data_IF_097040821067
#
_entry.id   IF_097040821067
#
_cell.length_a   1.000
_cell.length_b   1.000
_cell.length_c   1.000
_cell.angle_alpha   90.00
_cell.angle_beta   90.00
_cell.angle_gamma   90.00
#
_symmetry.space_group_name_H-M   'P 1'
#
loop_
_entity.id
_entity.type
_entity.pdbx_description
1 polymer ?
#
# COMPACT_ATOMS: atom_id res chain seq x y z
N UNK A 1 -31.28 -7.68 24.07
CA UNK A 1 -31.19 -7.76 22.61
C UNK A 1 -29.84 -7.80 21.86
N UNK A 2 -29.93 -9.16 21.29
CA UNK A 2 -28.63 -9.41 21.07
C UNK A 2 -28.48 -8.56 19.47
N UNK A 3 -27.05 -7.65 19.70
CA UNK A 3 -26.78 -6.89 18.45
C UNK A 3 -26.54 -7.91 16.91
N UNK A 4 -27.36 -8.08 16.39
CA UNK A 4 -27.19 -8.43 15.35
C UNK A 4 -26.11 -8.28 14.22
N UNK A 5 -25.17 -8.27 14.65
CA UNK A 5 -24.01 -7.67 13.85
C UNK A 5 -24.37 -7.64 12.70
N UNK A 6 -24.75 -6.52 11.76
CA UNK A 6 -24.74 -6.16 10.17
C UNK A 6 -23.52 -7.17 9.40
N UNK A 7 -24.10 -8.24 8.72
CA UNK A 7 -23.35 -8.85 7.85
C UNK A 7 -22.60 -7.78 6.47
N UNK A 8 -21.67 -8.25 6.04
CA UNK A 8 -20.96 -7.22 5.45
C UNK A 8 -21.38 -7.37 3.34
N UNK A 9 -21.99 -6.60 2.80
CA UNK A 9 -22.26 -7.16 1.51
C UNK A 9 -21.15 -6.81 0.86
N UNK A 10 -21.03 -7.44 -0.49
CA UNK A 10 -20.61 -8.23 -2.08
C UNK A 10 -19.89 -7.04 -2.12
N UNK A 11 -20.29 -5.55 -2.03
CA UNK A 11 -19.39 -4.43 -2.50
C UNK A 11 -18.89 -3.65 -1.48
N UNK A 12 -19.51 -3.97 -0.06
CA UNK A 12 -18.46 -3.81 0.85
C UNK A 12 -17.08 -4.69 1.03
N UNK A 13 -17.41 -5.98 0.90
CA UNK A 13 -15.94 -7.30 0.87
C UNK A 13 -15.08 -6.17 -0.12
N UNK A 14 -15.71 -6.09 -1.53
CA UNK A 14 -14.89 -5.27 -2.78
C UNK A 14 -14.20 -4.61 -2.30
N UNK A 15 -14.58 -3.24 -1.65
CA UNK A 15 -14.36 -2.21 -0.89
C UNK A 15 -13.25 -2.00 -0.12
N UNK A 16 -13.33 -3.16 1.06
CA UNK A 16 -12.36 -3.24 1.74
C UNK A 16 -11.22 -3.94 1.43
N UNK A 17 -11.25 -5.11 0.28
CA UNK A 17 -10.07 -5.67 -0.34
C UNK A 17 -9.11 -4.60 -1.46
N UNK A 18 -9.96 -3.77 -1.63
CA UNK A 18 -9.09 -2.90 -2.58
C UNK A 18 -8.41 -1.83 -1.57
N UNK A 19 -9.13 -1.57 -0.24
CA UNK A 19 -8.50 -0.18 0.30
C UNK A 19 -7.53 -1.36 1.53
N UNK A 20 -7.31 -2.21 1.61
CA UNK A 20 -6.24 -3.05 2.24
C UNK A 20 -5.07 -3.60 1.39
N UNK A 21 -5.18 -3.90 0.00
CA UNK A 21 -4.45 -4.64 -0.49
C UNK A 21 -4.14 -3.68 -1.60
N UNK A 22 -4.87 -2.19 -2.38
CA UNK A 22 -4.53 -1.30 -2.90
C UNK A 22 -3.39 -0.35 -2.28
N UNK A 23 -1.91 -0.34 -2.05
CA UNK A 23 -1.37 0.44 -1.81
C UNK A 23 -0.85 1.64 -2.92
N UNK A 24 -1.51 2.43 -2.57
CA UNK A 24 -0.94 3.81 -3.61
C UNK A 24 0.20 4.02 -4.10
N UNK A 25 1.15 3.89 -2.89
CA UNK A 25 2.54 4.31 -2.77
C UNK A 25 3.26 2.98 -3.65
N UNK A 26 2.82 1.88 -3.82
CA UNK A 26 3.39 0.94 -4.73
C UNK A 26 3.62 1.39 -6.11
N UNK A 27 2.71 1.59 -7.10
CA UNK A 27 2.38 2.25 -8.22
C UNK A 27 3.94 3.71 -8.60
N UNK A 28 3.48 4.17 -7.77
CA UNK A 28 4.93 5.39 -7.90
C UNK A 28 6.19 4.73 -7.67
N UNK A 29 6.23 3.36 -7.16
CA UNK A 29 7.64 2.81 -6.92
C UNK A 29 7.81 2.08 -7.74
N UNK A 30 6.47 1.47 -8.17
CA UNK A 30 7.00 0.74 -9.55
C UNK A 30 7.63 1.56 -10.96
N UNK A 31 6.55 2.68 -11.30
CA UNK A 31 7.16 3.62 -12.24
C UNK A 31 8.93 4.37 -12.07
N UNK A 32 8.80 4.28 -10.83
CA UNK A 32 10.31 4.91 -10.65
C UNK A 32 11.80 4.01 -11.02
N UNK A 33 11.23 2.41 -10.47
CA UNK A 33 12.16 1.47 -10.61
C UNK A 33 11.87 0.95 -11.92
N UNK A 34 11.50 1.05 -12.71
CA UNK A 34 10.93 0.19 -14.14
C UNK A 34 10.38 0.99 -14.71
N UNK A 35 9.87 1.87 -14.84
CA UNK A 35 8.63 3.26 -15.62
C UNK A 35 7.93 2.12 -16.28
N UNK A 36 7.60 2.15 -17.42
CA UNK A 36 6.45 1.45 -18.39
C UNK A 36 7.06 -0.34 -17.88
N UNK A 37 7.80 -0.40 -18.20
CA UNK A 37 8.74 -1.84 -18.21
C UNK A 37 8.26 -2.70 -16.85
N UNK A 38 7.93 -1.96 -16.00
CA UNK A 38 7.14 -2.64 -14.75
C UNK A 38 5.64 -2.95 -14.74
N UNK A 39 4.84 -2.95 -15.88
CA UNK A 39 3.72 -2.86 -16.34
C UNK A 39 3.64 -5.11 -16.77
N UNK A 40 4.44 -5.71 -17.81
CA UNK A 40 4.14 -6.88 -17.79
C UNK A 40 4.42 -7.49 -16.21
N UNK A 41 5.50 -6.65 -15.74
CA UNK A 41 5.87 -7.81 -14.53
C UNK A 41 4.68 -7.80 -13.53
N UNK A 42 3.80 -6.81 -13.15
CA UNK A 42 2.42 -6.60 -12.58
C UNK A 42 1.58 -7.66 -13.32
N UNK A 43 1.60 -7.75 -14.34
CA UNK A 43 0.94 -8.23 -15.43
C UNK A 43 0.80 -9.83 -14.58
N UNK A 44 1.77 -9.99 -15.06
CA UNK A 44 2.95 -11.31 -14.52
C UNK A 44 2.47 -11.91 -13.06
N UNK A 45 3.01 -10.90 -11.96
CA UNK A 45 2.85 -10.97 -10.62
C UNK A 45 1.26 -11.20 -10.62
N UNK A 46 0.10 -10.80 -10.94
CA UNK A 46 -1.12 -10.79 -10.81
C UNK A 46 -1.59 -12.63 -11.51
N UNK A 47 -1.23 -12.71 -12.87
CA UNK A 47 -1.67 -13.76 -13.53
C UNK A 47 -0.84 -15.44 -12.49
N UNK A 48 0.35 -15.13 -12.26
CA UNK A 48 0.82 -16.66 -11.83
C UNK A 48 0.83 -16.57 -10.41
N UNK A 49 0.91 -15.63 -9.51
CA UNK A 49 0.85 -15.20 -8.15
C UNK A 49 -0.36 -14.56 -7.51
N UNK A 50 -1.19 -13.66 -7.57
CA UNK A 50 -2.03 -12.82 -7.08
C UNK A 50 -3.41 -13.54 -7.57
N UNK A 51 -3.69 -13.57 -8.43
CA UNK A 51 -4.78 -14.70 -9.07
C UNK A 51 -5.48 -15.82 -8.28
N UNK A 52 -4.32 -16.62 -8.67
CA UNK A 52 -4.26 -18.27 -7.56
C UNK A 52 -4.17 -17.84 -6.61
N UNK A 53 -3.36 -16.77 -5.80
CA UNK A 53 -3.22 -16.88 -4.32
C UNK A 53 -4.84 -16.50 -4.09
N UNK A 54 -5.70 -15.61 -4.36
CA UNK A 54 -6.47 -15.19 -4.29
C UNK A 54 -7.44 -16.32 -4.23
N UNK A 55 -7.57 -17.27 -5.15
CA UNK A 55 -8.31 -18.43 -5.23
C UNK A 55 -8.53 -19.44 -4.38
N UNK A 56 -7.23 -19.75 -4.27
CA UNK A 56 -6.75 -20.07 -2.71
C UNK A 56 -7.88 -19.81 -1.33
N UNK A 57 -7.58 -18.65 -1.35
CA UNK A 57 -8.05 -17.70 -0.13
C UNK A 57 -9.59 -18.04 0.42
N UNK A 58 -9.96 -17.57 -0.98
CA UNK A 58 -11.39 -17.76 -1.63
C UNK A 58 -11.60 -19.44 -1.30
N UNK A 59 -11.24 -19.66 -1.46
CA UNK A 59 -10.95 -21.65 -1.26
C UNK A 59 -11.72 -22.17 0.41
N UNK A 60 -10.55 -21.14 0.88
CA UNK A 60 -9.72 -21.98 2.44
C UNK A 60 -11.04 -21.13 3.37
N UNK A 61 -11.23 -19.79 3.23
CA UNK A 61 -12.13 -19.09 3.93
C UNK A 61 -13.55 -19.51 3.32
N UNK A 62 -13.87 -20.36 2.48
CA UNK A 62 -15.18 -20.77 2.42
C UNK A 62 -15.24 -22.32 3.04
N UNK A 63 -14.09 -22.79 3.19
CA UNK A 63 -13.97 -24.37 3.83
C UNK A 63 -14.12 -24.23 5.31
N UNK A 64 -13.52 -23.47 6.07
CA UNK A 64 -13.29 -23.00 6.68
C UNK A 64 -13.90 -22.08 7.80
N UNK A 65 -15.29 -21.49 6.90
CA UNK A 65 -16.09 -20.97 7.83
C UNK A 65 -16.66 -20.32 9.46
N UNK A 66 -16.24 -21.76 9.79
CA UNK A 66 -16.33 -21.80 11.18
C UNK A 66 -15.60 -21.61 12.11
N UNK A 67 -14.44 -21.47 11.38
CA UNK A 67 -13.07 -21.76 12.31
C UNK A 67 -12.68 -20.05 12.49
N UNK A 68 -12.20 -19.35 13.60
CA UNK A 68 -12.10 -17.93 14.01
C UNK A 68 -10.57 -18.29 13.95
N UNK A 69 -9.79 -18.78 14.10
CA UNK A 69 -8.17 -18.98 13.54
C UNK A 69 -7.86 -18.91 12.79
N UNK A 70 -8.34 -17.72 11.28
CA UNK A 70 -8.18 -17.86 10.06
C UNK A 70 -6.95 -18.58 9.98
N UNK A 71 -6.04 -18.24 9.32
CA UNK A 71 -4.36 -18.59 8.16
C UNK A 71 -4.31 -19.78 8.70
N UNK A 72 -4.23 -19.50 10.35
CA UNK A 72 -3.50 -20.35 11.54
C UNK A 72 -4.30 -22.03 11.26
N UNK A 73 -5.39 -21.95 11.46
CA UNK A 73 -6.55 -22.92 11.97
C UNK A 73 -6.88 -23.61 9.84
N UNK A 74 -6.48 -22.97 9.07
CA UNK A 74 -6.74 -23.37 7.61
C UNK A 74 -5.37 -24.01 7.92
N UNK A 75 -4.31 -23.84 8.17
CA UNK A 75 -3.07 -24.17 7.52
C UNK A 75 -2.75 -25.69 8.68
N UNK A 76 -3.21 -25.60 9.79
CA UNK A 76 -3.04 -26.63 11.02
C UNK A 76 -4.06 -27.69 10.47
N UNK A 77 -5.14 -27.27 9.52
CA UNK A 77 -6.00 -28.48 8.95
C UNK A 77 -5.63 -28.96 7.55
N UNK A 78 -4.68 -28.58 7.00
CA UNK A 78 -4.25 -28.52 5.64
C UNK A 78 -3.16 -29.21 5.86
N UNK A 79 -2.10 -28.82 6.40
CA UNK A 79 -0.42 -29.21 6.78
C UNK A 79 0.34 -29.47 8.00
N UNK A 80 -1.06 -29.44 8.98
CA UNK A 80 -0.52 -29.86 10.41
C UNK A 80 -0.14 -29.15 11.37
N UNK A 81 0.20 -28.69 12.92
CA UNK A 81 0.22 -27.59 13.72
C UNK A 81 1.73 -27.25 13.59
N UNK A 82 2.89 -28.06 12.87
CA UNK A 82 4.41 -27.37 12.76
C UNK A 82 4.32 -26.67 11.92
N UNK A 83 3.44 -26.55 10.66
CA UNK A 83 4.09 -25.68 9.65
C UNK A 83 3.15 -24.96 9.41
N UNK A 84 1.87 -24.78 10.35
CA UNK A 84 0.78 -24.14 10.41
C UNK A 84 1.40 -22.89 11.70
N UNK A 85 2.20 -23.26 12.81
CA UNK A 85 3.03 -22.36 13.61
C UNK A 85 4.20 -21.64 12.90
N UNK A 86 4.88 -22.48 12.00
CA UNK A 86 5.96 -21.29 11.34
C UNK A 86 5.80 -20.58 10.34
N UNK A 87 4.49 -20.84 9.61
CA UNK A 87 3.91 -19.73 8.37
C UNK A 87 3.36 -19.02 8.91
N UNK A 88 2.82 -19.02 10.35
CA UNK A 88 1.60 -17.69 11.13
C UNK A 88 3.17 -16.71 11.73
N UNK A 89 3.90 -17.76 12.25
CA UNK A 89 5.24 -16.91 13.15
C UNK A 89 5.87 -15.64 11.81
N UNK A 90 5.98 -16.32 10.68
CA UNK A 90 6.80 -15.77 9.71
C UNK A 90 5.66 -14.85 9.21
N UNK A 91 4.43 -14.87 9.04
CA UNK A 91 3.72 -14.01 8.91
C UNK A 91 3.58 -12.37 10.10
N UNK A 92 3.94 -13.08 11.28
CA UNK A 92 3.78 -11.97 11.87
C UNK A 92 4.96 -11.17 12.28
N UNK A 93 6.41 -11.86 11.93
CA UNK A 93 7.54 -11.56 11.90
C UNK A 93 7.57 -10.08 10.52
N UNK A 94 7.16 -10.59 9.20
CA UNK A 94 7.14 -9.98 8.24
C UNK A 94 6.40 -8.10 8.76
N UNK A 95 5.36 -8.47 9.33
CA UNK A 95 4.71 -7.37 9.71
C UNK A 95 5.56 -6.49 10.88
N UNK A 96 6.38 -7.18 11.74
CA UNK A 96 7.40 -6.15 12.59
C UNK A 96 8.43 -5.42 12.02
N UNK A 97 8.60 -6.14 10.69
CA UNK A 97 9.86 -5.55 10.00
C UNK A 97 9.36 -4.46 9.21
N UNK A 98 7.97 -5.13 8.36
CA UNK A 98 7.32 -3.79 7.80
C UNK A 98 7.03 -2.71 8.70
N UNK A 99 6.56 -2.77 10.13
CA UNK A 99 6.09 -1.35 11.32
C UNK A 99 7.55 -0.63 11.41
N UNK A 100 8.58 -1.59 11.70
CA UNK A 100 9.54 -0.77 11.80
C UNK A 100 10.19 0.21 10.51
N UNK A 101 10.36 0.03 8.89
CA UNK A 101 10.47 0.36 8.00
C UNK A 101 9.01 1.34 7.96
N UNK A 102 8.07 1.11 8.12
CA UNK A 102 7.24 2.55 8.10
C UNK A 102 7.38 3.68 9.56
N UNK A 103 7.64 3.06 10.16
CA UNK A 103 7.93 4.13 11.03
C UNK A 103 9.12 5.23 11.16
N UNK A 104 9.96 4.99 10.78
CA UNK A 104 10.62 6.08 9.55
C UNK A 104 10.23 6.62 8.19
N UNK A 105 9.54 5.58 7.67
CA UNK A 105 8.82 6.25 6.21
C UNK A 105 8.19 7.55 6.69
N UNK A 106 7.16 7.34 7.81
CA UNK A 106 5.85 8.30 8.27
C UNK A 106 6.71 9.48 8.04
N UNK A 107 7.62 10.03 8.02
CA UNK A 107 8.28 10.93 8.28
C UNK A 107 8.29 11.85 6.76
N UNK A 108 8.37 11.15 5.88
CA UNK A 108 8.73 11.60 4.84
C UNK A 108 7.51 12.13 4.14
N UNK A 109 5.99 11.94 4.66
CA UNK A 109 4.81 12.52 3.92
C UNK A 109 4.39 13.73 4.81
N UNK A 110 5.05 13.81 6.02
CA UNK A 110 4.90 14.48 6.99
C UNK A 110 5.33 16.01 6.94
N UNK A 111 6.82 15.73 6.41
CA UNK A 111 7.59 16.76 5.84
C UNK A 111 6.93 17.18 4.26
N UNK A 112 6.76 16.44 3.68
CA UNK A 112 6.07 16.82 2.52
C UNK A 112 4.51 17.82 2.97
N UNK A 113 3.77 17.10 3.74
CA UNK A 113 2.78 17.92 4.05
C UNK A 113 2.96 19.65 4.47
N UNK A 114 4.08 19.96 5.61
CA UNK A 114 4.61 20.62 6.16
C UNK A 114 5.20 21.79 5.20
N UNK A 115 6.05 21.39 4.07
CA UNK A 115 7.02 21.87 3.67
C UNK A 115 6.98 22.16 2.10
N UNK A 116 5.83 21.06 1.61
CA UNK A 116 5.41 20.63 0.15
C UNK A 116 7.11 19.92 -0.49
N UNK A 117 8.05 19.76 0.41
CA UNK A 117 8.66 18.94 -0.08
C UNK A 117 9.55 17.89 0.74
N UNK A 118 9.92 16.95 0.90
CA UNK A 118 10.71 16.09 1.57
C UNK A 118 12.05 16.39 2.15
N UNK A 119 12.23 16.80 3.48
CA UNK A 119 13.05 17.97 4.08
C UNK A 119 13.97 17.05 4.55
N UNK A 120 13.26 15.45 4.92
CA UNK A 120 13.99 14.69 5.76
C UNK A 120 15.33 14.41 6.12
N UNK A 121 15.75 14.41 5.05
CA UNK A 121 17.55 15.11 4.50
C UNK A 121 18.30 16.38 5.09
N UNK A 122 17.50 17.10 5.23
CA UNK A 122 17.83 18.19 5.90
C UNK A 122 18.14 18.52 6.88
N UNK A 123 17.19 17.19 8.05
CA UNK A 123 16.98 17.68 9.54
C UNK A 123 18.54 16.92 10.62
N UNK A 124 18.37 18.29 11.14
CA UNK A 124 20.03 17.78 11.40
C UNK A 124 19.53 18.42 13.32
N UNK A 125 19.21 18.15 14.17
CA UNK A 125 19.12 18.41 15.85
C UNK A 125 20.27 17.53 16.74
N UNK A 126 21.29 18.68 17.16
CA UNK A 126 22.04 18.47 18.39
C UNK A 126 23.49 17.82 17.99
N UNK A 127 24.27 17.65 16.82
CA UNK A 127 24.79 17.16 16.03
C UNK A 127 24.52 15.76 15.04
N UNK A 128 23.32 15.38 15.49
CA UNK A 128 22.83 14.30 15.01
C UNK A 128 22.50 14.40 13.75
N UNK A 129 22.34 13.36 12.33
CA UNK A 129 22.46 13.60 10.86
C UNK A 129 21.04 12.82 10.86
N UNK A 130 21.04 13.25 9.59
CA UNK A 130 19.32 13.31 9.49
C UNK A 130 19.36 11.85 9.39
N UNK A 131 19.81 11.00 9.38
CA UNK A 131 19.40 8.89 9.70
C UNK A 131 18.81 9.01 10.84
N UNK A 132 19.54 9.68 11.63
CA UNK A 132 19.66 9.56 12.99
C UNK A 132 18.37 10.23 13.40
N UNK A 133 18.34 11.43 13.45
CA UNK A 133 17.23 12.17 13.19
C UNK A 133 15.67 11.57 13.53
N UNK A 134 15.72 10.57 11.98
CA UNK A 134 14.45 10.24 11.37
C UNK A 134 14.45 8.91 12.34
N UNK A 135 15.34 8.30 12.75
CA UNK A 135 15.67 6.97 13.57
C UNK A 135 15.07 7.41 14.79
N UNK A 136 15.41 8.66 15.78
CA UNK A 136 14.92 8.70 16.76
C UNK A 136 13.38 8.86 16.66
N UNK A 137 12.91 9.67 15.68
CA UNK A 137 11.74 10.08 15.37
C UNK A 137 11.08 8.65 15.30
N UNK A 138 11.52 7.88 14.62
CA UNK A 138 10.81 6.42 14.53
C UNK A 138 10.19 5.77 15.67
N UNK A 139 12.06 5.74 16.38
CA UNK A 139 11.59 5.05 17.90
C UNK A 139 10.46 5.71 18.63
N UNK A 140 10.63 7.10 18.68
CA UNK A 140 9.38 8.23 19.50
C UNK A 140 7.88 7.42 18.73
N UNK A 141 7.93 7.38 17.56
CA UNK A 141 6.09 7.41 16.93
C UNK A 141 6.01 5.84 17.45
N UNK A 142 6.85 5.16 17.28
CA UNK A 142 6.78 3.38 17.94
C UNK A 142 6.17 3.15 19.58
N UNK A 143 7.07 4.12 20.76
CA UNK A 143 6.60 4.48 21.72
C UNK A 143 4.98 4.96 21.91
N UNK A 144 4.64 6.10 21.00
CA UNK A 144 3.63 7.14 21.11
C UNK A 144 2.15 5.78 20.33
N UNK A 145 2.35 5.24 19.25
CA UNK A 145 1.67 3.95 18.86
C UNK A 145 1.26 3.14 19.86
N UNK A 146 2.41 2.37 20.81
CA UNK A 146 2.26 1.30 21.93
C UNK A 146 1.52 1.85 22.77
N UNK A 147 1.97 3.39 23.51
CA UNK A 147 0.74 3.61 24.59
C UNK A 147 -0.52 3.88 23.83
N UNK A 148 -0.58 4.36 23.40
CA UNK A 148 -2.13 4.44 22.40
C UNK A 148 -2.90 3.43 22.43
N UNK A 149 -2.25 2.77 21.17
CA UNK A 149 -3.09 1.09 21.53
C UNK A 149 -3.56 0.47 22.64
N UNK A 150 -2.76 0.78 23.97
CA UNK A 150 -2.74 0.05 24.87
C UNK A 150 -4.02 0.73 25.46
N UNK A 151 -4.57 1.82 25.36
CA UNK A 151 -5.46 2.67 25.79
C UNK A 151 -6.99 2.59 24.87
N UNK A 152 -6.86 1.38 24.15
CA UNK A 152 -8.02 0.90 23.57
C UNK A 152 -8.49 1.54 21.91
N UNK A 153 -9.07 0.58 21.26
CA UNK A 153 -8.71 0.54 19.70
C UNK A 153 -10.16 1.51 19.30
N UNK A 154 -10.81 1.86 20.27
CA UNK A 154 -12.08 2.91 19.21
C UNK A 154 -11.80 3.94 18.53
N UNK A 155 -10.94 4.79 19.51
CA UNK A 155 -10.25 6.05 18.91
C UNK A 155 -9.56 5.92 17.18
N UNK A 156 -8.93 4.57 17.08
CA UNK A 156 -7.86 4.18 16.18
C UNK A 156 -8.90 3.76 14.80
N UNK A 157 -9.73 3.38 15.09
CA UNK A 157 -11.05 2.92 14.17
C UNK A 157 -11.19 4.23 13.11
N UNK A 158 -11.35 5.44 13.97
CA UNK A 158 -11.43 6.37 12.97
C UNK A 158 -10.51 6.96 12.02
N UNK A 159 -9.72 6.82 12.69
CA UNK A 159 -7.96 7.37 11.87
C UNK A 159 -8.31 6.64 10.83
N UNK A 160 -7.93 5.35 10.77
CA UNK A 160 -8.36 4.51 9.88
C UNK A 160 -9.06 4.79 8.55
N UNK A 161 -10.35 4.78 9.20
CA UNK A 161 -11.25 5.40 7.68
C UNK A 161 -11.02 6.19 7.42
N UNK A 162 -10.28 7.47 7.86
CA UNK A 162 -10.23 9.04 7.25
C UNK A 162 -8.88 8.80 6.35
N UNK A 163 -7.70 7.75 6.79
CA UNK A 163 -6.90 7.88 5.87
C UNK A 163 -7.17 6.45 4.50
N UNK A 164 -7.99 5.65 4.67
CA UNK A 164 -8.32 4.93 3.42
C UNK A 164 -8.94 5.67 2.68
N UNK A 165 -10.14 6.40 3.10
CA UNK A 165 -10.87 7.41 2.35
C UNK A 165 -10.03 8.36 1.62
N UNK A 166 -8.82 8.97 2.20
CA UNK A 166 -7.85 10.00 1.79
C UNK A 166 -6.98 8.96 0.45
N UNK A 167 -6.74 7.66 0.03
CA UNK A 167 -6.13 6.97 -0.12
C UNK A 167 -6.61 6.61 -1.36
N UNK A 168 -8.10 6.40 -1.21
CA UNK A 168 -9.29 5.83 -2.38
C UNK A 168 -8.78 7.48 -3.10
N UNK A 169 -9.06 8.87 -2.76
CA UNK A 169 -9.32 9.65 -3.28
C UNK A 169 -7.84 10.49 -3.94
N UNK A 170 -6.85 9.68 -3.74
CA UNK A 170 -6.04 10.12 -4.31
C UNK A 170 -5.81 8.91 -5.34
N UNK A 171 -6.50 7.60 -5.28
CA UNK A 171 -6.71 6.75 -6.71
C UNK A 171 -7.52 7.93 -7.93
N UNK A 172 -8.62 8.23 -7.26
CA UNK A 172 -9.32 9.20 -8.02
C UNK A 172 -8.99 10.20 -8.44
N UNK A 173 -7.97 10.92 -7.91
CA UNK A 173 -7.58 12.58 -8.44
C UNK A 173 -6.43 12.36 -9.45
N UNK A 174 -5.39 10.75 -9.31
CA UNK A 174 -4.71 10.34 -10.06
C UNK A 174 -5.62 10.02 -11.33
N UNK A 175 -6.32 9.66 -11.27
CA UNK A 175 -7.26 8.74 -12.42
C UNK A 175 -7.93 9.72 -13.59
N UNK A 176 -8.57 11.10 -12.60
CA UNK A 176 -9.11 12.11 -13.33
C UNK A 176 -8.14 13.17 -13.99
N UNK A 177 -7.14 13.32 -12.96
CA UNK A 177 -6.43 14.15 -13.59
C UNK A 177 -5.59 13.75 -14.89
N UNK A 178 -5.14 12.35 -14.67
CA UNK A 178 -4.21 12.11 -15.60
C UNK A 178 -4.80 12.06 -17.05
N UNK A 179 -6.63 11.57 -17.19
CA UNK A 179 -7.60 12.23 -18.09
C UNK A 179 -7.66 13.49 -18.70
N UNK A 180 -7.51 14.13 -17.62
CA UNK A 180 -7.34 15.52 -17.80
C UNK A 180 -6.47 16.18 -18.87
N UNK A 181 -5.08 15.76 -18.43
CA UNK A 181 -4.16 15.78 -19.07
C UNK A 181 -4.06 15.66 -20.19
N UNK A 182 -5.04 14.49 -20.35
CA UNK A 182 -4.71 13.85 -21.56
C UNK A 182 -5.36 14.32 -23.11
N UNK A 183 -6.57 15.15 -22.41
CA UNK A 183 -7.42 15.54 -23.30
C UNK A 183 -6.90 17.06 -23.56
N UNK A 184 -6.28 17.42 -22.89
CA UNK A 184 -5.56 18.69 -22.82
C UNK A 184 -4.54 18.71 -23.69
N UNK A 185 -3.89 17.89 -23.43
CA UNK A 185 -2.64 18.02 -24.40
C UNK A 185 -2.19 17.12 -25.41
N UNK A 186 -3.83 16.63 -25.91
CA UNK A 186 -3.72 16.30 -27.43
C UNK A 186 -3.57 14.74 -27.42
N UNK A 187 -3.96 14.07 -26.37
CA UNK A 187 -2.73 13.00 -26.39
C UNK A 187 -1.35 12.22 -25.73
N UNK A 188 -0.46 13.16 -25.86
CA UNK A 188 0.35 13.14 -25.54
C UNK A 188 0.62 12.70 -23.91
N UNK A 189 1.64 11.47 -24.16
CA UNK A 189 2.49 11.31 -22.69
C UNK A 189 3.75 11.76 -22.37
N UNK A 190 4.26 12.48 -21.24
CA UNK A 190 5.30 12.80 -20.86
C UNK A 190 6.56 11.99 -21.23
N UNK A 191 6.10 10.58 -20.84
CA UNK A 191 7.01 9.12 -21.16
C UNK A 191 6.71 8.59 -21.57
N UNK A 192 7.64 8.45 -22.70
CA UNK A 192 7.94 7.40 -24.13
C UNK A 192 7.42 6.50 -23.19
N UNK A 193 6.69 5.10 -24.05
CA UNK A 193 6.21 4.21 -23.88
C UNK A 193 6.61 3.34 -24.37
N UNK A 194 7.45 2.36 -23.35
CA UNK A 194 8.37 1.61 -23.45
C UNK A 194 8.14 -0.23 -22.58
N UNK A 195 7.56 -0.49 -22.89
CA UNK A 195 7.54 -2.00 -21.90
C UNK A 195 8.62 -2.81 -21.80
N UNK A 196 9.58 -2.78 -22.61
CA UNK A 196 10.33 -3.87 -22.93
C UNK A 196 11.43 -3.34 -22.13
N UNK A 197 12.28 -2.27 -21.73
CA UNK A 197 13.25 -1.27 -21.60
C UNK A 197 12.95 -0.56 -20.52
N UNK A 198 13.73 -0.96 -19.19
CA UNK A 198 13.37 0.43 -18.24
C UNK A 198 14.02 1.47 -18.41
N UNK A 199 14.15 2.83 -17.95
CA UNK A 199 13.99 3.96 -17.85
C UNK A 199 15.85 4.11 -16.96
N UNK A 200 15.26 2.96 -15.92
CA UNK A 200 16.18 3.12 -14.92
C UNK A 200 17.55 2.11 -15.15
N UNK A 201 18.94 2.28 -15.05
CA UNK A 201 20.27 2.05 -15.35
C UNK A 201 19.82 0.84 -14.71
N UNK A 202 19.98 0.83 -13.49
CA UNK A 202 19.76 0.27 -11.98
C UNK A 202 19.15 -1.27 -12.79
N UNK A 203 18.07 -0.93 -13.30
CA UNK A 203 17.21 -2.24 -13.75
C UNK A 203 17.95 -2.63 -15.60
N UNK A 204 18.64 -2.87 -15.88
CA UNK A 204 19.33 -3.02 -17.34
C UNK A 204 19.39 -4.62 -16.99
N UNK A 205 19.83 -4.99 -15.92
CA UNK A 205 20.36 -6.33 -16.10
C UNK A 205 19.24 -7.44 -15.63
N UNK A 206 19.55 -8.75 -15.99
CA UNK A 206 18.40 -9.43 -15.69
C UNK A 206 18.49 -10.06 -14.18
N UNK A 207 19.45 -9.83 -14.01
CA UNK A 207 18.97 -9.97 -11.94
C UNK A 207 18.43 -8.70 -11.36
N UNK A 208 18.82 -8.15 -11.46
CA UNK A 208 17.77 -6.64 -11.02
C UNK A 208 16.34 -6.39 -11.49
N UNK A 209 16.43 -6.87 -12.61
CA UNK A 209 15.08 -6.70 -13.46
C UNK A 209 13.94 -8.12 -12.49
N UNK A 210 14.96 -9.01 -11.78
CA UNK A 210 14.40 -10.35 -11.03
C UNK A 210 13.98 -9.95 -9.64
N UNK A 211 14.93 -8.94 -9.45
CA UNK A 211 14.68 -8.38 -7.66
C UNK A 211 13.36 -7.48 -7.93
N UNK A 212 12.98 -6.76 -9.09
CA UNK A 212 11.76 -6.18 -9.31
C UNK A 212 10.61 -6.70 -8.91
N UNK A 213 10.38 -8.52 -9.37
CA UNK A 213 9.44 -8.77 -9.32
C UNK A 213 8.85 -9.19 -7.94
N UNK A 214 9.90 -9.53 -6.83
CA UNK A 214 9.73 -8.97 -5.00
C UNK A 214 9.27 -7.56 -5.15
N UNK A 215 9.25 -6.91 -5.64
CA UNK A 215 8.06 -5.27 -5.65
C UNK A 215 6.95 -5.52 -5.83
N UNK A 216 6.69 -6.06 -7.19
CA UNK A 216 5.49 -6.26 -7.83
C UNK A 216 4.55 -7.58 -7.09
N UNK A 217 5.09 -9.21 -6.04
CA UNK A 217 4.37 -9.82 -5.80
C UNK A 217 3.85 -8.96 -4.61
N UNK A 218 5.09 -7.90 -3.93
CA UNK A 218 4.79 -7.73 -2.44
C UNK A 218 3.57 -6.54 -2.88
N UNK A 219 3.10 -6.17 -4.14
CA UNK A 219 2.14 -5.21 -3.97
C UNK A 219 0.95 -5.69 -3.63
N UNK A 220 1.14 -7.03 -4.05
CA UNK A 220 -0.40 -7.98 -3.78
C UNK A 220 -0.65 -8.35 -2.85
N UNK A 221 0.48 -8.21 -1.55
CA UNK A 221 0.22 -8.90 -0.30
C UNK A 221 -0.96 -8.54 0.43
N UNK A 222 -1.25 -8.74 1.19
CA UNK A 222 -2.33 -7.96 2.35
C UNK A 222 -4.13 -8.90 2.05
N UNK A 223 -4.08 -9.64 0.73
CA UNK A 223 -5.90 -10.27 0.86
C UNK A 223 -5.99 -10.81 1.56
N UNK A 224 -4.50 -11.86 2.43
CA UNK A 224 -5.26 -12.82 3.46
C UNK A 224 -5.68 -12.10 4.56
N UNK A 225 -5.83 -11.64 5.30
CA UNK A 225 -6.02 -10.72 6.03
C UNK A 225 -7.60 -10.72 5.82
N UNK A 226 -8.05 -10.31 4.94
CA UNK A 226 -9.63 -10.53 4.61
C UNK A 226 -10.14 -11.82 4.58
N UNK A 227 -9.20 -13.13 4.58
CA UNK A 227 -9.73 -14.47 4.80
C UNK A 227 -10.62 -14.75 6.88
N UNK A 228 -10.47 -14.02 7.16
CA UNK A 228 -10.90 -14.10 8.69
C UNK A 228 -12.38 -13.26 8.69
N UNK A 229 -12.76 -12.94 7.49
CA UNK A 229 -14.15 -12.16 7.43
C UNK A 229 -15.35 -12.73 6.63
N UNK A 230 -14.45 -13.98 6.77
CA UNK A 230 -15.94 -14.65 5.62
C UNK A 230 -17.34 -14.74 6.21
N UNK A 231 -17.29 -15.50 8.00
CA UNK A 231 -18.71 -15.52 9.07
C UNK A 231 -19.32 -14.66 8.70
N UNK A 232 -18.27 -12.80 8.64
CA UNK A 232 -19.24 -11.53 8.68
C UNK A 232 -19.56 -11.23 7.41
N UNK A 233 -19.39 -12.37 6.33
CA UNK A 233 -19.87 -11.53 4.92
C UNK A 233 -21.38 -12.22 4.75
N UNK A 234 -22.37 -11.53 3.94
CA UNK A 234 -23.50 -12.10 4.08
C UNK A 234 -23.68 -12.83 2.87
N UNK A 235 -24.32 -13.82 2.87
CA UNK A 235 -24.22 -15.36 1.83
C UNK A 235 -23.01 -15.64 1.60
N UNK A 236 -21.87 -16.04 2.76
CA UNK A 236 -20.39 -15.88 2.42
C UNK A 236 -20.10 -17.32 1.14
N UNK A 237 -20.98 -18.62 1.42
CA UNK A 237 -21.10 -19.46 0.57
C UNK A 237 -20.92 -18.79 -1.10
N UNK A 238 -21.19 -17.65 -1.50
CA UNK A 238 -21.19 -17.00 -3.15
C UNK A 238 -20.38 -16.05 -2.47
N UNK A 239 -20.66 -14.90 -2.32
CA UNK A 239 -20.13 -13.59 -2.19
C UNK A 239 -18.55 -13.75 -1.99
N UNK A 240 -18.59 -14.21 -1.08
CA UNK A 240 -16.77 -14.20 -0.09
C UNK A 240 -16.05 -14.56 -1.61
N UNK A 241 -16.30 -15.69 -2.14
CA UNK A 241 -15.22 -15.67 -3.63
C UNK A 241 -15.17 -14.94 -4.42
N UNK A 242 -16.59 -14.48 -5.10
CA UNK A 242 -16.85 -13.38 -6.14
C UNK A 242 -16.44 -12.49 -5.03
N UNK A 243 -16.47 -11.81 -4.27
CA UNK A 243 -15.58 -10.81 -4.18
C UNK A 243 -14.34 -10.66 -4.18
N UNK A 244 -13.64 -11.57 -3.64
CA UNK A 244 -12.07 -11.96 -3.76
C UNK A 244 -11.78 -12.18 -4.93
N UNK A 245 -12.44 -12.99 -5.56
CA UNK A 245 -12.10 -12.82 -7.54
C UNK A 245 -12.37 -11.64 -8.61
N UNK A 246 -13.09 -10.63 -8.06
CA UNK A 246 -13.82 -9.74 -8.47
C UNK A 246 -12.53 -8.38 -8.15
N UNK A 247 -12.43 -8.33 -6.92
CA UNK A 247 -11.63 -7.58 -6.46
C UNK A 247 -10.13 -7.64 -6.67
N UNK A 248 -9.70 -8.84 -6.89
CA UNK A 248 -8.17 -9.43 -7.25
C UNK A 248 -8.27 -8.95 -9.06
N UNK A 249 -9.24 -8.91 -9.45
CA UNK A 249 -8.92 -8.58 -11.26
C UNK A 249 -8.79 -7.27 -11.75
N UNK A 250 -9.98 -6.67 -10.37
CA UNK A 250 -9.56 -4.98 -9.94
C UNK A 250 -8.90 -4.13 -9.83
N UNK A 251 -8.00 -4.87 -8.65
CA UNK A 251 -6.39 -4.53 -8.08
C UNK A 251 -5.57 -4.64 -9.14
N UNK A 252 -5.64 -6.09 -10.06
CA UNK A 252 -4.71 -6.07 -11.15
C UNK A 252 -4.58 -5.23 -12.18
N UNK A 253 -5.71 -4.88 -12.74
CA UNK A 253 -5.71 -3.66 -13.68
C UNK A 253 -5.47 -2.43 -13.10
N UNK A 254 -6.11 -2.05 -12.06
CA UNK A 254 -5.77 -1.02 -11.10
C UNK A 254 -4.49 -0.97 -11.29
N UNK A 255 -3.30 -1.47 -10.69
CA UNK A 255 -1.74 -1.31 -10.62
C UNK A 255 -1.32 -1.17 -12.06
N UNK A 256 -1.69 -1.88 -13.05
CA UNK A 256 -0.88 -1.56 -14.20
C UNK A 256 -1.77 -0.12 -15.17
N UNK A 257 -2.33 0.06 -14.32
CA UNK A 257 -3.22 1.31 -15.20
C UNK A 257 -2.96 2.75 -14.41
N UNK A 258 -2.23 2.50 -13.11
CA UNK A 258 -1.89 3.38 -12.10
C UNK A 258 -0.37 3.69 -12.72
N UNK A 259 0.23 2.59 -12.77
CA UNK A 259 1.73 2.85 -13.30
C UNK A 259 1.75 3.43 -14.98
N UNK A 260 0.43 3.28 -15.63
CA UNK A 260 0.68 3.58 -16.84
C UNK A 260 0.36 5.04 -17.01
N UNK A 261 -0.66 5.38 -15.46
CA UNK A 261 -0.88 6.86 -15.79
C UNK A 261 -0.03 7.93 -15.34
N UNK A 262 1.53 7.11 -14.63
CA UNK A 262 2.09 8.21 -13.92
C UNK A 262 2.93 8.95 -14.85
N UNK A 263 3.25 7.77 -16.01
CA UNK A 263 3.89 8.25 -17.55
C UNK A 263 2.92 9.55 -17.99
N UNK A 264 1.96 9.61 -17.85
CA UNK A 264 1.26 10.74 -18.63
C UNK A 264 1.76 12.29 -17.94
N UNK A 265 1.98 12.33 -16.89
CA UNK A 265 2.29 13.92 -16.42
C UNK A 265 3.95 13.55 -16.24
N UNK A 266 4.40 12.37 -16.27
CA UNK A 266 6.19 12.33 -15.55
C UNK A 266 7.16 11.48 -16.08
N UNK A 267 8.17 12.78 -16.77
CA UNK A 267 9.21 12.07 -17.75
C UNK A 267 10.23 11.24 -16.47
N UNK A 268 10.84 10.26 -16.81
CA UNK A 268 11.52 9.29 -15.53
C UNK A 268 13.19 10.04 -16.06
N UNK A 269 13.58 10.20 -16.91
CA UNK A 269 15.12 11.00 -17.12
C UNK A 269 14.64 12.48 -16.45
N UNK A 270 13.75 13.43 -17.05
CA UNK A 270 13.72 14.59 -16.20
C UNK A 270 13.73 15.24 -15.00
N UNK A 271 12.52 14.35 -14.47
CA UNK A 271 12.19 14.04 -12.61
C UNK A 271 12.61 13.00 -11.98
N UNK A 272 12.77 11.59 -12.49
CA UNK A 272 13.26 10.62 -11.52
C UNK A 272 14.74 10.53 -11.22
N UNK A 273 15.57 10.88 -12.46
CA UNK A 273 17.35 10.39 -12.44
C UNK A 273 17.58 11.54 -11.37
N UNK A 274 16.93 12.23 -10.68
CA UNK A 274 17.65 12.85 -9.43
C UNK A 274 18.14 12.28 -8.50
N UNK A 275 19.18 12.69 -7.90
CA UNK A 275 19.72 11.87 -6.85
C UNK A 275 18.90 12.37 -5.76
N UNK A 276 17.78 13.52 -5.42
CA UNK A 276 17.18 13.65 -4.46
C UNK A 276 16.28 12.93 -4.62
N UNK A 277 15.76 11.85 -5.28
CA UNK A 277 14.61 10.71 -5.52
C UNK A 277 15.18 9.56 -4.80
N UNK A 278 13.83 8.98 -4.42
CA UNK A 278 13.78 8.03 -3.98
C UNK A 278 12.54 7.38 -3.29
N UNK A 279 12.81 5.90 -3.08
CA UNK A 279 11.54 5.15 -2.70
C UNK A 279 10.80 5.48 -1.44
N UNK A 280 11.45 6.58 -0.64
CA UNK A 280 10.73 7.34 0.14
C UNK A 280 9.82 8.45 0.09
N UNK A 281 10.50 9.49 -1.41
CA UNK A 281 9.47 10.72 -1.28
C UNK A 281 9.13 10.45 -2.51
N UNK A 282 9.09 9.20 -3.43
CA UNK A 282 8.74 9.45 -5.04
C UNK A 282 7.07 9.47 -5.20
N UNK A 283 6.24 9.05 -4.59
CA UNK A 283 4.82 8.96 -4.60
C UNK A 283 4.34 10.73 -4.04
N UNK A 284 5.11 11.68 -3.74
CA UNK A 284 4.58 12.98 -3.60
C UNK A 284 5.50 14.07 -4.88
N UNK A 285 6.64 13.41 -5.50
CA UNK A 285 7.45 13.54 -6.29
C UNK A 285 5.99 13.73 -8.19
N UNK A 286 5.89 12.51 -8.06
CA UNK A 286 5.20 12.32 -8.79
C UNK A 286 3.78 13.12 -8.63
N UNK A 287 3.13 13.40 -7.81
CA UNK A 287 2.04 13.82 -7.37
C UNK A 287 2.35 15.16 -7.55
N UNK A 288 3.37 16.00 -7.32
CA UNK A 288 3.47 17.51 -7.69
C UNK A 288 3.86 17.28 -9.26
N UNK A 289 4.38 16.43 -9.93
CA UNK A 289 4.80 16.39 -11.39
C UNK A 289 3.43 16.12 -11.96
N UNK A 290 2.52 15.52 -11.41
CA UNK A 290 1.12 15.73 -11.82
C UNK A 290 0.49 17.01 -11.96
N UNK A 291 0.41 17.60 -10.64
CA UNK A 291 0.03 19.29 -10.36
C UNK A 291 0.64 19.81 -11.24
N UNK A 292 2.12 19.99 -11.82
CA UNK A 292 2.40 21.43 -12.04
C UNK A 292 1.98 21.01 -13.79
N UNK A 293 1.80 19.49 -14.33
CA UNK A 293 2.00 18.93 -15.74
C UNK A 293 0.02 19.50 -16.37
N UNK A 294 -0.85 18.96 -14.98
CA UNK A 294 -2.01 19.55 -15.29
C UNK A 294 -2.17 21.43 -15.41
N UNK A 295 -1.43 22.07 -14.73
CA UNK A 295 -1.01 23.72 -14.52
C UNK A 295 -0.84 23.79 -16.13
N UNK A 296 0.34 23.22 -16.26
CA UNK A 296 0.73 23.45 -17.86
C UNK A 296 -0.08 23.23 -18.29
N UNK A 297 -0.87 22.52 -18.69
CA UNK A 297 -2.21 21.62 -19.48
C UNK A 297 -2.93 22.73 -19.93
N UNK A 298 -3.20 23.76 -18.54
CA UNK A 298 -4.54 24.72 -18.88
C UNK A 298 -3.80 26.38 -18.65
N UNK A 299 -2.76 26.61 -19.31
CA UNK A 299 -1.85 27.32 -19.51
C UNK A 299 -1.80 28.73 -18.55
N UNK A 300 -1.52 27.92 -17.40
CA UNK A 300 -1.61 28.59 -16.24
C UNK A 300 0.25 29.20 -16.64
N UNK A 301 0.26 30.40 -15.78
CA UNK A 301 2.02 30.88 -15.60
C UNK A 301 2.92 29.59 -15.20
N UNK A 302 3.96 29.77 -15.04
CA UNK A 302 4.93 28.61 -15.05
C UNK A 302 4.69 28.36 -13.37
N UNK A 303 4.95 29.80 -12.50
CA UNK A 303 5.05 29.61 -10.81
C UNK A 303 3.40 29.60 -10.51
N UNK A 304 2.20 29.51 -10.85
CA UNK A 304 1.35 28.98 -10.80
C UNK A 304 0.93 27.32 -10.35
N UNK A 305 1.26 27.25 -11.87
CA UNK A 305 1.97 25.56 -12.41
C UNK A 305 2.61 24.76 -10.82
N UNK A 306 3.86 25.55 -11.01
CA UNK A 306 4.61 24.77 -9.67
C UNK A 306 3.71 24.59 -8.57
N UNK A 307 3.03 26.14 -7.93
CA UNK A 307 1.91 25.80 -6.31
C UNK A 307 1.01 25.16 -6.66
N UNK A 308 0.37 24.57 -8.11
CA UNK A 308 -0.19 23.47 -7.93
C UNK A 308 0.13 22.14 -7.91
N UNK A 309 1.74 21.81 -8.22
CA UNK A 309 2.09 20.49 -7.63
C UNK A 309 2.32 20.83 -6.22
N UNK A 310 3.00 21.40 -5.96
CA UNK A 310 2.82 21.77 -4.53
C UNK A 310 1.74 21.39 -3.66
N UNK A 311 0.81 22.00 -4.00
CA UNK A 311 -0.31 21.35 -3.50
C UNK A 311 -0.59 20.27 -3.52
N UNK A 312 -0.59 19.80 -4.75
CA UNK A 312 -0.72 18.16 -4.29
C UNK A 312 -0.38 17.61 -4.01
N UNK A 313 1.26 17.47 -3.92
CA UNK A 313 2.41 17.06 -3.08
C UNK A 313 1.85 17.14 -1.30
N UNK A 314 1.46 17.86 -0.74
CA UNK A 314 0.65 18.56 0.15
C UNK A 314 -0.23 17.64 0.45
N UNK A 315 -0.99 17.26 -0.24
CA UNK A 315 -2.59 17.08 0.04
C UNK A 315 -2.33 15.54 -0.01
N UNK A 316 -0.96 14.99 -0.32
CA UNK A 316 -1.11 13.17 -1.21
C UNK A 316 -0.15 13.03 0.69
N UNK A 317 1.05 14.26 0.79
CA UNK A 317 1.71 14.15 2.19
C UNK A 317 0.61 14.21 3.28
N UNK A 318 0.10 14.79 3.62
CA UNK A 318 -1.07 14.62 4.31
C UNK A 318 -1.77 13.37 4.75
N UNK A 319 -2.47 12.60 3.53
CA UNK A 319 -3.80 11.70 3.02
C UNK A 319 -2.59 10.85 3.47
N UNK A 320 -1.17 10.13 2.78
CA UNK A 320 -0.31 9.22 2.93
C UNK A 320 -0.03 9.14 4.67
N UNK A 321 0.47 10.45 5.79
CA UNK A 321 0.71 10.44 6.35
C UNK A 321 -0.57 9.79 7.47
N UNK A 322 -1.65 10.22 7.80
CA UNK A 322 -2.60 9.52 8.06
C UNK A 322 -3.24 8.03 7.64
N UNK A 323 -2.74 7.81 6.52
CA UNK A 323 -2.99 6.27 6.47
C UNK A 323 -1.81 5.11 6.71
N UNK A 324 -0.89 5.77 6.46
CA UNK A 324 0.24 5.13 7.25
C UNK A 324 0.00 5.26 8.95
N UNK A 325 -0.15 5.94 9.70
CA UNK A 325 -1.00 6.60 10.92
C UNK A 325 -1.91 4.87 11.19
N UNK A 326 -2.53 4.97 10.49
CA UNK A 326 -3.90 4.18 10.47
C UNK A 326 -4.01 2.90 10.22
N UNK A 327 -2.65 2.44 9.16
CA UNK A 327 -2.48 1.17 8.63
C UNK A 327 -1.37 0.70 10.53
N UNK A 328 -0.68 1.13 10.37
CA UNK A 328 0.21 1.41 11.72
C UNK A 328 -0.60 0.71 12.97
N UNK A 329 -1.54 1.45 13.08
CA UNK A 329 -2.35 1.51 14.26
C UNK A 329 -3.12 0.09 14.22
N UNK A 330 -3.55 -0.33 13.28
CA UNK A 330 -4.13 -1.52 12.63
C UNK A 330 -3.52 -2.81 13.07
N UNK A 331 -2.39 -2.65 12.40
CA UNK A 331 -1.14 -3.82 12.61
C UNK A 331 -0.66 -3.81 13.52
N UNK A 332 -0.45 -3.10 14.72
CA UNK A 332 -0.27 -3.12 15.94
C UNK A 332 -0.84 -4.22 16.59
N UNK A 333 -2.31 -4.30 16.47
CA UNK A 333 -2.89 -4.89 17.25
C UNK A 333 -3.49 -6.50 16.18
N UNK A 334 -3.62 -6.53 15.12
CA UNK A 334 -4.45 -7.61 14.60
C UNK A 334 -3.51 -8.87 14.45
N UNK A 335 -2.28 -8.97 13.68
CA UNK A 335 -1.57 -10.29 14.14
C UNK A 335 -1.25 -10.68 15.64
N UNK A 336 -1.03 -9.78 16.75
CA UNK A 336 -0.71 -10.31 18.00
C UNK A 336 -2.20 -11.21 18.80
N UNK A 337 -3.13 -10.51 17.86
CA UNK A 337 -4.66 -10.90 18.25
C UNK A 337 -4.82 -12.51 17.77
N UNK A 338 -4.35 -12.78 16.39
CA UNK A 338 -4.11 -13.90 15.46
C UNK A 338 -3.58 -14.78 16.20
N UNK A 339 -2.03 -14.73 16.52
CA UNK A 339 -1.17 -15.62 17.09
C UNK A 339 -1.32 -15.46 18.79
N UNK A 340 -2.68 -14.85 19.36
CA UNK A 340 -2.38 -15.29 21.31
C UNK A 340 -3.83 -15.94 21.16
N UNK A 341 -4.63 -15.42 19.86
CA UNK A 341 -6.05 -16.39 20.08
C UNK A 341 -6.20 -17.71 19.51
N UNK A 342 -5.32 -17.73 18.49
CA UNK A 342 -5.14 -18.77 17.27
C UNK A 342 -4.06 -19.89 18.15
N UNK A 343 -3.33 -19.78 18.51
CA UNK A 343 -2.11 -20.45 18.76
C UNK A 343 -2.22 -21.05 20.50
N UNK A 344 -2.59 -22.58 19.95
CA UNK A 344 -2.86 -23.34 21.53
C UNK A 344 -1.93 -23.21 22.53
N UNK A 345 -2.59 -22.96 24.29
CA UNK A 345 -1.51 -22.47 25.19
C UNK A 345 -0.15 -23.20 25.54
N UNK A 346 -0.62 -24.80 24.79
CA UNK A 346 0.65 -25.30 24.69
C UNK A 346 2.11 -25.19 23.95
N UNK A 347 1.95 -23.94 23.06
CA UNK A 347 2.68 -23.85 22.13
C UNK A 347 3.42 -22.23 22.58
N UNK A 348 2.78 -21.31 23.33
CA UNK A 348 3.01 -20.17 24.20
C UNK A 348 4.20 -20.37 24.84
N UNK A 349 5.09 -19.30 25.61
CA UNK A 349 5.76 -19.17 26.64
C UNK A 349 5.09 -19.30 27.92
N UNK A 350 5.14 -20.14 29.07
CA UNK A 350 4.75 -21.01 30.05
C UNK A 350 4.46 -19.70 30.48
N UNK A 351 3.73 -18.75 31.36
CA UNK A 351 2.92 -17.57 32.25
C UNK A 351 3.85 -18.19 33.61
#
# INVERSE_FOLDING_TARGET
>A
MTHTIKKMSLIGLILMIFTSVFGFANSPSAFYLMGYSAIPWYIFSALLFFIPFALMMAEMGSAYRKEEGGIYSWMNNSVGPRYAFIGTFMWFSSYVIWMVSTAAKVWVPFSTFVFGADMTQHWGIAGLEATQVVGLLAVGWMILVTCVAARGINKIARITAVGGIAVMCLNLVLLLVSVAILLLNGGHFAQEINFTSSPNPGYHSGLAMLSFVVFAIFAYGGIEAVGGLVDKTEKPEKNFAKGIVFAAIVISIGYSLAIFLWGVSTNWQQILSNSAVNLGNITYILMSSLGTTLGNALNLSPEAALTVGVWFARITGLSMFLAYTGAFFTLSYSPLKAIIQGTPKRCGPRR
#
